data_IF_471022826499
#
_entry.id   IF_471022826499
#
_cell.length_a   1.000
_cell.length_b   1.000
_cell.length_c   1.000
_cell.angle_alpha   90.00
_cell.angle_beta   90.00
_cell.angle_gamma   90.00
#
_symmetry.space_group_name_H-M   'P 1'
#
loop_
_entity.id
_entity.type
_entity.pdbx_description
1 polymer ?
#
# COMPACT_ATOMS: atom_id res chain seq x y z
N UNK A 1 18.18 -2.23 -14.31
CA UNK A 1 17.60 -2.41 -12.84
C UNK A 1 16.82 -3.06 -12.40
N UNK A 2 17.05 -3.43 -10.96
CA UNK A 2 15.71 -4.35 -10.55
C UNK A 2 15.04 -3.61 -10.10
N UNK A 3 13.39 -4.25 -9.85
CA UNK A 3 12.54 -3.44 -9.50
C UNK A 3 11.50 -4.57 -9.01
N UNK A 4 10.91 -3.58 -7.91
CA UNK A 4 9.69 -4.50 -7.06
C UNK A 4 8.14 -3.91 -7.57
N UNK A 5 7.33 -5.14 -7.91
CA UNK A 5 6.23 -4.85 -8.37
C UNK A 5 5.13 -5.33 -7.26
N UNK A 6 4.24 -4.63 -6.63
CA UNK A 6 3.12 -5.27 -5.56
C UNK A 6 2.42 -4.89 -6.55
N UNK A 7 1.82 -6.46 -6.64
CA UNK A 7 0.13 -6.91 -7.00
C UNK A 7 -1.14 -6.39 -6.49
N UNK A 8 -1.31 -5.39 -6.40
CA UNK A 8 -3.08 -5.17 -6.26
C UNK A 8 -3.93 -6.22 -6.42
N UNK A 9 -5.01 -6.31 -5.61
CA UNK A 9 -6.03 -7.30 -5.67
C UNK A 9 -6.83 -6.56 -4.76
N UNK A 10 -8.30 -6.64 -4.84
CA UNK A 10 -9.47 -6.44 -4.06
C UNK A 10 -9.85 -7.76 -3.35
N UNK A 11 -9.52 -7.13 -1.88
CA UNK A 11 -9.92 -7.67 -0.59
C UNK A 11 -11.29 -7.82 -0.13
N UNK A 12 -11.71 -6.18 -0.08
CA UNK A 12 -12.43 -6.39 0.47
C UNK A 12 -12.99 -4.88 -0.17
N UNK A 13 -14.19 -4.21 0.86
CA UNK A 13 -14.78 -2.70 0.09
C UNK A 13 -14.61 -1.99 1.18
N UNK A 14 -14.62 -2.16 2.37
CA UNK A 14 -13.91 -1.64 3.77
C UNK A 14 -12.52 -1.85 4.26
N UNK A 15 -12.11 -0.45 4.89
CA UNK A 15 -11.04 -1.42 5.16
C UNK A 15 -11.02 -2.30 6.78
N UNK A 16 -11.88 -2.43 7.41
CA UNK A 16 -12.09 -3.20 8.55
C UNK A 16 -12.67 -4.23 7.71
N UNK A 17 -12.59 -4.83 6.28
CA UNK A 17 -13.23 -6.18 5.72
C UNK A 17 -11.20 -6.81 5.71
N UNK A 18 -10.35 -5.87 5.37
CA UNK A 18 -9.23 -6.37 5.06
C UNK A 18 -8.69 -7.12 6.46
N UNK A 19 -8.16 -8.43 5.95
CA UNK A 19 -7.85 -9.56 7.25
C UNK A 19 -6.19 -9.09 7.43
N UNK A 20 -5.51 -8.70 6.82
CA UNK A 20 -4.52 -8.09 7.29
C UNK A 20 -3.60 -7.00 5.90
N UNK A 21 -3.12 -5.90 6.80
CA UNK A 21 -1.99 -5.67 6.12
C UNK A 21 -0.40 -5.07 7.24
N UNK A 22 0.16 -4.57 6.15
CA UNK A 22 1.67 -4.49 6.78
C UNK A 22 1.75 -2.93 7.51
N UNK A 23 2.01 -2.82 8.55
CA UNK A 23 2.38 -1.56 9.21
C UNK A 23 3.36 -0.71 8.32
N UNK A 24 3.66 0.51 8.53
CA UNK A 24 4.67 0.85 8.36
C UNK A 24 5.58 0.81 8.59
N UNK A 25 6.02 0.27 9.71
CA UNK A 25 7.56 -0.65 10.38
C UNK A 25 7.67 -1.82 9.62
N UNK A 26 6.69 -2.74 9.29
CA UNK A 26 7.02 -4.24 8.91
C UNK A 26 7.06 -3.68 7.53
N UNK A 27 6.28 -2.55 6.47
CA UNK A 27 7.03 -2.36 4.95
C UNK A 27 8.27 -1.65 5.26
N UNK A 28 8.49 -0.96 6.20
CA UNK A 28 10.01 -0.94 5.99
C UNK A 28 10.92 -1.83 6.27
N UNK A 29 11.04 -2.47 7.16
CA UNK A 29 11.69 -3.65 7.81
C UNK A 29 11.93 -4.39 6.46
N UNK A 30 10.51 -5.06 6.04
CA UNK A 30 10.80 -5.72 4.26
C UNK A 30 11.13 -4.95 2.67
N UNK A 31 11.68 -3.55 2.98
CA UNK A 31 11.50 -3.31 2.45
C UNK A 31 13.39 -2.75 2.31
N UNK A 32 13.74 -3.03 3.34
CA UNK A 32 15.20 -2.35 3.92
C UNK A 32 16.14 -3.73 3.50
N UNK A 33 15.59 -4.48 2.74
CA UNK A 33 16.17 -6.10 2.47
C UNK A 33 16.88 -5.45 1.18
N UNK A 34 16.08 -4.64 0.10
CA UNK A 34 16.47 -4.18 -1.27
C UNK A 34 17.02 -2.97 -1.40
N UNK A 35 18.25 -2.76 -2.15
CA UNK A 35 19.06 -1.37 -2.45
C UNK A 35 18.45 -0.20 -2.50
N UNK A 36 18.61 0.95 -1.62
CA UNK A 36 17.36 1.77 -1.45
C UNK A 36 17.26 3.06 -2.75
N UNK A 37 17.74 2.65 -3.87
CA UNK A 37 17.24 3.30 -4.91
C UNK A 37 16.66 2.07 -6.06
N UNK A 38 15.97 0.82 -5.38
CA UNK A 38 15.07 0.19 -6.10
C UNK A 38 13.63 0.47 -5.79
N UNK A 39 12.96 0.63 -6.93
CA UNK A 39 11.82 1.23 -7.54
C UNK A 39 11.00 0.47 -7.19
N UNK A 40 9.75 0.88 -6.93
CA UNK A 40 8.77 0.15 -6.65
C UNK A 40 7.59 0.63 -7.32
N UNK A 41 6.69 -0.75 -7.92
CA UNK A 41 5.66 0.18 -8.91
C UNK A 41 4.37 -0.98 -7.61
N UNK A 42 2.89 0.20 -8.27
CA UNK A 42 1.77 -0.99 -8.30
C UNK A 42 1.39 -1.38 -9.38
N UNK A 43 1.09 -2.76 -9.40
CA UNK A 43 0.39 -3.48 -10.30
C UNK A 43 -1.42 -3.80 -10.16
N UNK A 44 -2.21 -3.10 -11.28
CA UNK A 44 -3.45 -3.05 -11.03
C UNK A 44 -3.45 -3.86 -12.29
N UNK A 45 -5.13 -4.79 -12.19
CA UNK A 45 -5.61 -5.45 -13.19
C UNK A 45 -4.97 -6.61 -13.89
N UNK A 46 -3.90 -7.32 -12.54
CA UNK A 46 -3.45 -7.99 -12.77
C UNK A 46 -1.93 -7.96 -14.38
N UNK A 47 -2.30 -6.64 -13.82
CA UNK A 47 -0.77 -6.17 -15.04
C UNK A 47 -1.33 -5.32 -15.88
N UNK A 48 -2.53 -4.94 -15.70
CA UNK A 48 -3.21 -3.72 -17.15
C UNK A 48 -2.29 -2.50 -17.27
N UNK A 49 -2.36 -2.30 -15.72
CA UNK A 49 -2.04 -0.97 -15.58
C UNK A 49 -1.00 -0.89 -14.28
N UNK A 50 -0.29 0.33 -14.03
CA UNK A 50 1.15 0.51 -13.64
C UNK A 50 0.31 2.26 -12.40
N UNK A 51 0.76 2.09 -11.06
CA UNK A 51 1.01 3.14 -10.68
C UNK A 51 2.26 3.58 -9.55
N UNK A 52 2.89 4.82 -9.47
CA UNK A 52 3.70 4.98 -8.23
C UNK A 52 3.64 4.91 -6.91
N UNK A 53 3.98 5.08 -5.99
CA UNK A 53 3.68 5.28 -4.43
C UNK A 53 4.37 6.62 -4.16
N UNK A 54 4.11 7.69 -4.27
CA UNK A 54 4.49 9.13 -4.02
C UNK A 54 4.10 9.55 -2.67
N UNK A 55 4.56 10.78 -1.74
CA UNK A 55 4.28 11.39 -0.69
C UNK A 55 2.95 11.85 -0.85
N UNK A 56 2.80 12.14 -1.96
CA UNK A 56 1.60 13.32 -2.26
C UNK A 56 0.18 12.57 -2.15
N UNK A 57 0.30 11.07 -2.04
CA UNK A 57 -0.84 10.30 -2.22
C UNK A 57 -1.43 9.42 -0.98
N UNK A 58 -0.55 10.18 -0.48
CA UNK A 58 -0.92 9.57 1.34
C UNK A 58 -1.86 10.76 1.92
N UNK A 59 -2.47 9.95 2.44
CA UNK A 59 -3.70 10.79 3.49
C UNK A 59 -4.15 9.72 5.04
N UNK A 60 -3.94 10.81 5.91
CA UNK A 60 -3.99 10.36 6.93
C UNK A 60 -6.03 10.22 7.04
N UNK A 61 -6.65 8.41 7.48
CA UNK A 61 -7.58 8.30 8.00
C UNK A 61 -8.17 8.45 9.36
N UNK A 62 -8.85 9.29 9.75
CA UNK A 62 -8.81 8.66 11.89
C UNK A 62 -10.63 8.19 11.53
N UNK A 63 -10.97 7.50 10.45
CA UNK A 63 -12.37 6.89 10.39
C UNK A 63 -13.62 7.31 10.78
N UNK A 64 -14.80 7.38 11.00
CA UNK A 64 -15.66 8.36 11.46
C UNK A 64 -15.97 8.09 12.88
N UNK A 65 -15.92 9.21 12.91
CA UNK A 65 -15.76 9.22 14.34
C UNK A 65 -17.12 9.17 14.85
N UNK A 66 -17.54 8.13 15.61
CA UNK A 66 -18.88 8.33 15.74
C UNK A 66 -19.37 9.14 16.89
N UNK A 67 -19.62 10.26 16.32
CA UNK A 67 -20.17 11.29 17.15
C UNK A 67 -21.57 11.33 17.17
N UNK A 68 -21.90 10.19 17.91
CA UNK A 68 -23.45 9.74 18.59
C UNK A 68 -22.81 10.39 20.35
N UNK A 69 -23.75 11.64 20.27
CA UNK A 69 -24.66 11.77 22.04
C UNK A 69 -24.69 10.78 22.73
#
# INVERSE_FOLDING_TARGET
MKKLIYSTSREGYGVDQINRTMTAGELINFLAQYDEDTPIYLSFDNGYTYGGIVEGRFEENYGEDNDDE
#
